data_IF_088840852051
#
_entry.id   IF_088840852051
#
_cell.length_a   1.000
_cell.length_b   1.000
_cell.length_c   1.000
_cell.angle_alpha   90.00
_cell.angle_beta   90.00
_cell.angle_gamma   90.00
#
_symmetry.space_group_name_H-M   'P 1'
#
loop_
_entity.id
_entity.type
_entity.pdbx_description
1 polymer ?
#
# COMPACT_ATOMS: atom_id res chain seq x y z
N UNK A 1 7.02 -18.74 -6.62
CA UNK A 1 5.49 -19.20 -7.73
C UNK A 1 5.12 -17.86 -6.75
N UNK A 2 4.62 -18.25 -5.42
CA UNK A 2 3.39 -17.20 -4.97
C UNK A 2 4.07 -15.77 -4.40
N UNK A 3 5.06 -15.06 -4.68
CA UNK A 3 5.05 -13.62 -4.53
C UNK A 3 4.29 -13.15 -6.14
N UNK A 4 4.69 -13.65 -6.98
CA UNK A 4 4.13 -13.22 -8.52
C UNK A 4 2.48 -13.56 -7.88
N UNK A 5 1.92 -14.38 -7.57
CA UNK A 5 0.68 -14.49 -7.79
C UNK A 5 -0.28 -13.64 -6.87
N UNK A 6 0.31 -13.55 -5.53
CA UNK A 6 0.00 -12.56 -4.50
C UNK A 6 0.02 -11.20 -5.15
N UNK A 7 0.88 -10.80 -5.60
CA UNK A 7 1.09 -9.81 -6.55
C UNK A 7 0.33 -9.14 -7.50
N UNK A 8 -0.80 -10.23 -8.72
CA UNK A 8 -1.38 -10.47 -9.51
C UNK A 8 -2.51 -10.41 -8.78
N UNK A 9 -2.59 -11.08 -7.94
CA UNK A 9 -4.71 -11.25 -7.13
C UNK A 9 -4.77 -10.27 -5.92
N UNK A 10 -3.73 -9.66 -5.28
CA UNK A 10 -3.71 -8.63 -4.97
C UNK A 10 -3.91 -7.03 -4.88
N UNK A 11 -2.81 -6.81 -6.18
CA UNK A 11 -2.80 -5.28 -6.12
C UNK A 11 -3.00 -5.28 -8.23
N UNK A 12 -2.36 -6.01 -8.90
CA UNK A 12 -3.11 -6.04 -10.15
C UNK A 12 -4.40 -6.23 -10.48
N UNK A 13 -5.07 -6.91 -9.93
CA UNK A 13 -6.29 -7.48 -10.38
C UNK A 13 -7.30 -6.23 -9.95
N UNK A 14 -6.31 -5.50 -8.72
CA UNK A 14 -7.66 -4.18 -8.13
C UNK A 14 -7.47 -3.03 -8.51
N UNK A 15 -5.98 -2.70 -9.17
CA UNK A 15 -5.89 -1.55 -9.11
C UNK A 15 -5.49 -1.46 -11.06
N UNK A 16 -5.38 -2.49 -11.67
CA UNK A 16 -5.24 -2.32 -13.48
C UNK A 16 -3.46 -1.99 -12.87
N UNK A 17 -3.37 -2.33 -14.59
CA UNK A 17 -1.43 -2.08 -14.61
C UNK A 17 -1.43 -0.81 -15.14
N UNK A 18 -0.64 -0.17 -13.82
CA UNK A 18 -0.27 1.58 -14.04
C UNK A 18 0.13 1.57 -15.07
N UNK A 19 0.75 2.86 -15.99
CA UNK A 19 1.71 3.26 -16.97
C UNK A 19 2.29 3.73 -16.74
N UNK A 20 3.00 4.09 -15.15
CA UNK A 20 4.24 4.76 -14.62
C UNK A 20 4.28 4.79 -13.04
N UNK A 21 5.10 4.10 -12.53
CA UNK A 21 5.07 3.58 -11.13
C UNK A 21 6.41 4.66 -11.10
N UNK A 22 6.28 5.22 -9.74
CA UNK A 22 7.27 6.57 -9.47
C UNK A 22 7.75 5.46 -7.84
N UNK A 23 8.83 4.97 -8.49
CA UNK A 23 9.37 4.39 -6.96
C UNK A 23 11.44 5.13 -6.17
N UNK A 24 11.06 4.97 -4.93
CA UNK A 24 12.25 5.41 -4.34
C UNK A 24 13.59 4.25 -5.03
N UNK A 25 14.48 4.44 -4.32
CA UNK A 25 15.86 3.56 -5.15
C UNK A 25 15.51 2.35 -4.10
N UNK A 26 14.66 1.84 -3.89
CA UNK A 26 15.26 0.79 -2.54
C UNK A 26 15.66 -0.24 -3.58
N UNK A 27 16.75 -1.06 -3.13
CA UNK A 27 17.29 -2.20 -3.94
C UNK A 27 16.32 -3.18 -4.08
N UNK A 28 15.39 -3.47 -3.47
CA UNK A 28 14.35 -4.54 -4.39
C UNK A 28 13.92 -3.67 -5.67
N UNK A 29 13.31 -2.37 -5.57
CA UNK A 29 12.35 -1.52 -6.42
C UNK A 29 13.90 -1.51 -7.82
N UNK A 30 14.85 -1.33 -7.36
CA UNK A 30 15.80 -0.93 -8.78
C UNK A 30 16.83 -2.59 -8.94
N UNK A 31 16.11 -3.60 -8.29
CA UNK A 31 16.32 -4.77 -8.83
C UNK A 31 16.25 -5.51 -10.05
N UNK A 32 16.81 -5.98 -10.83
CA UNK A 32 16.56 -6.70 -13.12
C UNK A 32 15.14 -7.49 -12.87
N UNK A 33 15.12 -8.02 -11.67
CA UNK A 33 13.66 -8.86 -11.51
C UNK A 33 12.39 -7.59 -11.38
N UNK A 34 11.89 -6.38 -10.79
CA UNK A 34 11.28 -5.78 -10.72
C UNK A 34 11.35 -4.50 -11.93
N UNK A 35 12.25 -4.49 -12.79
CA UNK A 35 12.54 -3.28 -13.61
C UNK A 35 12.06 -4.27 -14.73
N UNK A 36 12.24 -5.79 -15.21
CA UNK A 36 11.79 -6.81 -16.46
C UNK A 36 10.80 -6.61 -16.34
N UNK A 37 10.20 -7.05 -14.88
CA UNK A 37 8.31 -7.40 -14.78
C UNK A 37 7.74 -5.64 -15.08
N UNK A 38 7.86 -4.88 -14.73
CA UNK A 38 7.25 -4.10 -15.14
C UNK A 38 7.84 -3.75 -16.41
N UNK A 39 8.49 -3.73 -16.86
CA UNK A 39 8.65 -3.35 -18.51
C UNK A 39 7.85 -4.31 -19.59
N UNK A 40 7.66 -5.75 -19.31
CA UNK A 40 6.57 -6.50 -19.75
C UNK A 40 5.76 -6.16 -19.87
N UNK A 41 4.96 -5.77 -18.57
CA UNK A 41 3.86 -5.18 -18.42
C UNK A 41 3.12 -4.04 -19.01
N UNK A 42 4.05 -3.13 -19.49
CA UNK A 42 4.07 -1.56 -20.09
C UNK A 42 4.22 -0.60 -19.19
N UNK A 43 4.62 -1.18 -17.98
CA UNK A 43 4.83 0.00 -17.03
C UNK A 43 6.26 0.48 -16.73
N UNK A 44 5.80 2.05 -16.64
CA UNK A 44 7.47 2.51 -16.76
C UNK A 44 7.51 2.73 -15.37
N UNK A 45 8.95 2.09 -15.42
CA UNK A 45 9.74 2.75 -13.74
C UNK A 45 10.64 3.58 -13.38
N UNK A 46 10.26 4.53 -12.67
CA UNK A 46 11.30 5.85 -12.68
C UNK A 46 11.58 6.03 -11.05
N UNK A 47 12.30 6.28 -11.14
CA UNK A 47 13.52 6.86 -10.03
C UNK A 47 14.09 7.78 -9.62
N UNK A 48 12.87 8.96 -8.71
CA UNK A 48 13.56 9.96 -8.89
C UNK A 48 14.84 10.11 -7.45
N UNK A 49 15.81 11.65 -7.77
CA UNK A 49 16.88 11.13 -6.69
C UNK A 49 16.51 11.78 -5.40
N UNK A 50 15.30 12.75 -5.39
CA UNK A 50 14.70 13.41 -4.82
C UNK A 50 13.21 13.31 -4.78
N UNK A 51 12.29 12.72 -4.25
CA UNK A 51 10.85 13.17 -4.64
C UNK A 51 10.58 14.31 -4.34
N UNK A 52 9.55 14.87 -5.47
CA UNK A 52 8.68 15.62 -4.78
C UNK A 52 8.16 15.78 -3.44
N UNK A 53 8.18 16.62 -2.81
CA UNK A 53 7.84 16.82 -1.17
C UNK A 53 6.52 16.67 -0.65
N UNK A 54 5.77 16.79 -2.01
CA UNK A 54 4.08 16.38 -2.71
C UNK A 54 3.85 15.12 -2.68
N UNK A 55 4.36 14.04 -3.66
CA UNK A 55 4.48 12.89 -3.78
C UNK A 55 5.16 12.40 -3.04
N UNK A 56 6.01 12.52 -2.03
CA UNK A 56 6.81 11.61 -1.12
C UNK A 56 5.94 11.97 0.24
N UNK A 57 5.67 12.85 0.51
CA UNK A 57 4.99 13.07 1.53
C UNK A 57 3.09 12.65 1.76
N UNK A 58 2.55 12.39 0.17
CA UNK A 58 1.49 11.79 0.13
C UNK A 58 1.45 10.32 0.16
N UNK A 59 2.37 9.30 -0.20
CA UNK A 59 2.75 8.50 0.28
C UNK A 59 3.21 8.08 1.23
N UNK A 60 4.13 8.85 1.73
CA UNK A 60 4.31 8.45 3.40
C UNK A 60 3.31 8.66 4.32
N UNK A 61 2.20 10.09 4.21
CA UNK A 61 1.07 10.19 5.19
C UNK A 61 0.31 8.79 4.82
N UNK A 62 0.26 8.33 3.87
CA UNK A 62 -0.88 7.55 3.65
C UNK A 62 -0.23 5.89 3.88
N UNK A 63 0.78 5.43 4.23
CA UNK A 63 1.86 4.59 4.87
C UNK A 63 1.47 5.02 6.27
N UNK A 64 1.84 5.90 6.66
CA UNK A 64 1.76 6.15 8.24
C UNK A 64 0.03 5.76 8.68
N UNK A 65 -0.57 6.84 8.12
CA UNK A 65 -2.02 6.47 8.48
C UNK A 65 -2.78 4.66 8.44
N UNK A 66 -2.04 3.97 7.44
CA UNK A 66 -2.38 2.79 7.41
C UNK A 66 -1.53 1.74 8.57
N UNK A 67 -0.49 2.56 8.79
CA UNK A 67 -0.09 1.60 9.72
C UNK A 67 -0.15 1.72 10.97
N UNK A 68 -0.75 3.62 11.36
CA UNK A 68 -1.55 3.92 12.70
C UNK A 68 -2.68 2.68 12.97
N UNK A 69 -3.53 2.53 11.94
CA UNK A 69 -5.14 1.64 11.31
C UNK A 69 -4.26 0.51 12.64
N UNK A 70 -3.39 -0.29 11.51
CA UNK A 70 -3.01 -1.66 11.43
C UNK A 70 -2.90 -2.09 13.08
N UNK A 71 -1.98 -0.76 13.59
CA UNK A 71 -1.38 -0.79 14.99
C UNK A 71 -2.24 -0.89 15.50
N UNK A 72 -3.19 -0.10 15.42
CA UNK A 72 -4.70 -0.09 16.24
C UNK A 72 -5.33 -1.56 16.43
N UNK A 73 -5.47 -1.85 14.90
CA UNK A 73 -6.62 -3.49 14.80
C UNK A 73 -5.67 -4.38 15.29
N UNK A 74 -4.32 -4.18 15.54
CA UNK A 74 -3.65 -5.77 16.31
C UNK A 74 -3.67 -5.20 17.89
N UNK A 75 -4.04 -4.22 18.33
CA UNK A 75 -4.17 -3.88 19.58
C UNK A 75 -5.16 -4.25 20.31
N UNK A 76 -6.23 -3.92 19.52
CA UNK A 76 -7.70 -4.62 20.33
C UNK A 76 -8.01 -5.57 19.42
N UNK A 77 -7.79 -6.21 19.19
CA UNK A 77 -8.24 -7.75 18.46
C UNK A 77 -7.30 -8.98 18.04
N UNK A 78 -7.11 -10.13 19.17
CA UNK A 78 -6.35 -11.16 19.00
C UNK A 78 -5.08 -11.44 19.44
N UNK A 79 -4.70 -11.95 20.56
CA UNK A 79 -3.20 -12.42 20.96
C UNK A 79 -3.12 -13.90 20.15
N UNK A 80 -2.33 -13.88 18.97
CA UNK A 80 -1.46 -14.48 18.97
C UNK A 80 0.11 -14.01 19.68
N UNK A 81 0.63 -14.04 20.73
CA UNK A 81 1.98 -13.77 20.58
C UNK A 81 2.93 -14.79 20.75
N UNK A 82 3.39 -14.53 19.47
CA UNK A 82 5.38 -15.29 19.56
C UNK A 82 6.08 -15.03 20.45
N UNK A 83 6.69 -15.96 20.70
CA UNK A 83 7.94 -15.87 21.72
C UNK A 83 8.38 -14.80 21.83
N UNK A 84 8.42 -13.95 21.16
CA UNK A 84 8.84 -12.60 20.77
C UNK A 84 8.29 -11.16 21.37
N UNK A 85 6.52 -12.00 21.86
CA UNK A 85 5.79 -10.87 22.07
C UNK A 85 5.00 -10.44 21.23
N UNK A 86 4.94 -10.38 19.75
CA UNK A 86 4.62 -9.66 18.38
C UNK A 86 3.23 -11.20 17.49
N UNK A 87 2.23 -10.00 17.49
CA UNK A 87 1.24 -10.71 16.62
C UNK A 87 1.11 -10.18 15.30
N UNK A 88 1.59 -11.82 14.75
CA UNK A 88 1.63 -11.97 13.38
C UNK A 88 0.17 -12.15 12.62
N UNK A 89 -0.94 -11.80 12.70
CA UNK A 89 -1.94 -12.09 12.23
C UNK A 89 -2.76 -10.63 11.57
N UNK A 90 -1.67 -9.03 11.44
CA UNK A 90 -1.81 -8.46 11.08
C UNK A 90 -2.13 -8.16 9.36
N UNK A 91 -2.02 -9.44 8.75
CA UNK A 91 -2.22 -10.02 7.33
C UNK A 91 -3.68 -10.01 7.39
N UNK A 92 -4.15 -10.88 7.82
CA UNK A 92 -5.79 -11.25 8.27
C UNK A 92 -6.09 -10.07 8.14
N UNK A 93 -5.64 -8.81 8.73
CA UNK A 93 -6.64 -7.19 9.03
C UNK A 93 -6.79 -6.50 7.72
N UNK A 94 -6.10 -6.85 7.18
CA UNK A 94 -5.62 -6.08 6.06
C UNK A 94 -7.15 -5.85 4.75
N UNK A 95 -7.29 -6.74 4.13
CA UNK A 95 -9.00 -6.68 4.05
C UNK A 95 -9.48 -5.92 4.74
N UNK A 96 -9.71 -6.02 6.06
CA UNK A 96 -11.20 -4.96 6.62
C UNK A 96 -10.49 -3.56 6.85
N UNK A 97 -9.36 -3.37 6.95
CA UNK A 97 -8.19 -2.48 6.78
C UNK A 97 -9.10 -1.08 5.59
N UNK A 98 -8.62 -2.45 4.59
CA UNK A 98 -8.31 -1.54 3.17
C UNK A 98 -9.99 -0.97 3.26
N UNK A 99 -11.31 -1.64 3.53
CA UNK A 99 -12.70 -1.59 3.22
C UNK A 99 -12.85 -0.41 4.09
N UNK A 100 -12.46 -0.34 5.45
CA UNK A 100 -12.63 0.75 6.23
C UNK A 100 -12.14 1.79 5.60
N UNK A 101 -10.82 2.02 5.11
CA UNK A 101 -10.28 3.30 4.55
C UNK A 101 -10.63 3.68 3.30
N UNK A 102 -11.47 2.74 2.45
CA UNK A 102 -12.42 3.04 1.04
C UNK A 102 -13.45 3.71 1.70
N UNK A 103 -13.98 3.35 2.40
CA UNK A 103 -15.45 3.52 3.06
C UNK A 103 -15.50 5.15 3.60
N UNK A 104 -14.47 5.73 4.72
CA UNK A 104 -14.52 6.63 4.86
C UNK A 104 -14.16 7.54 3.96
N UNK A 105 -13.33 7.13 3.17
CA UNK A 105 -13.11 8.07 1.98
C UNK A 105 -14.08 8.36 0.97
N UNK A 106 -15.12 7.69 1.17
CA UNK A 106 -16.56 7.73 0.43
C UNK A 106 -17.49 8.05 1.32
N UNK A 107 -17.76 8.75 2.18
CA UNK A 107 -18.36 9.33 2.90
C UNK A 107 -17.81 11.07 2.77
N UNK A 108 -18.98 11.98 2.05
CA UNK A 108 -18.78 13.11 1.48
C UNK A 108 -17.96 13.66 2.72
N UNK A 109 -16.88 14.00 2.92
CA UNK A 109 -16.33 15.57 3.54
C UNK A 109 -17.16 16.66 3.10
N UNK A 110 -18.44 16.83 4.08
CA UNK A 110 -19.36 17.82 4.00
C UNK A 110 -19.60 18.70 2.53
N UNK A 111 -20.25 18.25 1.51
CA UNK A 111 -21.16 19.40 0.92
C UNK A 111 -21.47 20.17 1.94
N UNK A 112 -20.94 21.92 1.94
CA UNK A 112 -21.50 22.53 2.69
C UNK A 112 -22.22 22.75 1.50
N UNK A 113 -24.01 23.11 1.85
CA UNK A 113 -25.00 23.54 0.61
C UNK A 113 -24.88 25.11 0.81
N UNK A 114 -24.09 26.08 0.13
CA UNK A 114 -24.87 27.41 0.34
C UNK A 114 -24.08 28.02 -1.16
N UNK A 115 -25.77 28.54 -1.68
CA UNK A 115 -25.94 29.59 -2.71
C UNK A 115 -24.37 30.29 -3.24
#
# INVERSE_FOLDING_TARGET
MDTALLLLNNILSKCGIPKIIISDRDPKCTSEFWINLYEILGTKLEFYKDYPPQMDGLAERMIQKMEDIIKRFCEYGMEYKDHEGSTHDWVTHLPAVQLAYKTSRALPQGNHPHW
#
